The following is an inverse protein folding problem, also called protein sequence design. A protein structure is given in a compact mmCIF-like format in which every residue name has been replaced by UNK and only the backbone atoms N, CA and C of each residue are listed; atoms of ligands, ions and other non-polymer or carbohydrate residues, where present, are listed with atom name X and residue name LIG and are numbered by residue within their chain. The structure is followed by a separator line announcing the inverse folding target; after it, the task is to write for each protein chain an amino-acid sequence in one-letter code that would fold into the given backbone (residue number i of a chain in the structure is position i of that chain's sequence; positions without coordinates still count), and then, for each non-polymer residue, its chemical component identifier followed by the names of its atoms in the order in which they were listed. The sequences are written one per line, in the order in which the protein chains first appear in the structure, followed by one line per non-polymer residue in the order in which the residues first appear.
data_IF_059346028629
#
_entry.id   IF_059346028629
#
_cell.length_a   1.000
_cell.length_b   1.000
_cell.length_c   1.000
_cell.angle_alpha   90.00
_cell.angle_beta   90.00
_cell.angle_gamma   90.00
#
_symmetry.space_group_name_H-M   'P 1'
#
loop_
_entity.id
_entity.type
_entity.pdbx_description
1 polymer ?
#
# COMPACT_ATOMS: atom_id res chain seq x y z
N UNK A 1 20.14 -25.67 4.05
CA UNK A 1 19.63 -25.05 4.07
C UNK A 1 18.41 -24.19 2.81
N UNK A 2 17.77 -24.97 2.25
CA UNK A 2 16.68 -24.98 1.27
C UNK A 2 15.53 -25.50 1.73
N UNK A 3 15.95 -26.88 2.58
CA UNK A 3 14.62 -27.83 2.99
C UNK A 3 13.60 -27.28 3.80
N UNK A 4 14.10 -26.65 5.16
CA UNK A 4 13.17 -26.11 6.07
C UNK A 4 12.16 -24.85 5.44
N UNK A 5 12.72 -23.99 4.71
CA UNK A 5 11.46 -22.96 4.00
C UNK A 5 10.88 -23.37 3.13
N UNK A 6 10.90 -24.75 2.30
CA UNK A 6 9.83 -25.54 1.56
C UNK A 6 9.05 -25.99 2.53
N UNK A 7 9.44 -26.33 3.46
CA UNK A 7 8.15 -27.22 4.34
C UNK A 7 7.18 -26.41 5.18
N UNK A 8 7.72 -24.75 5.41
CA UNK A 8 6.88 -24.01 5.99
C UNK A 8 6.16 -23.14 4.95
N UNK A 9 6.83 -22.64 3.97
CA UNK A 9 5.99 -22.63 2.62
C UNK A 9 4.62 -23.33 2.24
N UNK A 10 4.72 -24.67 1.94
CA UNK A 10 3.75 -25.66 2.05
C UNK A 10 2.66 -25.70 3.13
N UNK A 11 3.30 -25.90 4.67
CA UNK A 11 2.25 -25.67 5.39
C UNK A 11 1.35 -24.42 5.71
N UNK A 12 1.77 -23.08 5.19
CA UNK A 12 1.13 -21.58 5.10
C UNK A 12 0.62 -21.22 3.82
N UNK A 13 0.71 -22.19 2.74
CA UNK A 13 -0.19 -22.19 1.85
C UNK A 13 -1.53 -22.87 2.10
N UNK A 14 -1.03 -24.29 2.34
CA UNK A 14 -2.52 -25.40 2.71
C UNK A 14 -3.37 -24.79 4.37
N UNK A 15 -2.69 -24.00 5.04
CA UNK A 15 -3.55 -23.32 5.83
C UNK A 15 -4.23 -22.04 5.51
N UNK A 16 -3.74 -21.35 4.73
CA UNK A 16 -4.09 -20.32 3.66
C UNK A 16 -5.20 -20.93 3.05
N UNK A 17 -4.90 -21.85 2.49
CA UNK A 17 -6.42 -21.95 0.91
C UNK A 17 -7.16 -23.02 2.35
N UNK A 18 -7.47 -23.65 3.25
CA UNK A 18 -7.83 -23.85 4.71
C UNK A 18 -9.09 -23.11 5.01
N UNK A 19 -8.24 -22.45 5.45
CA UNK A 19 -8.71 -21.04 6.04
C UNK A 19 -9.72 -19.77 5.76
N UNK A 20 -9.54 -19.87 4.64
CA UNK A 20 -10.00 -18.76 3.26
C UNK A 20 -11.32 -19.05 3.95
N UNK A 21 -11.74 -20.41 4.10
CA UNK A 21 -13.41 -20.70 4.01
C UNK A 21 -13.73 -20.09 5.42
N UNK A 22 -13.20 -19.89 6.28
CA UNK A 22 -13.67 -19.50 7.77
C UNK A 22 -12.72 -18.30 8.37
N UNK A 23 -13.14 -17.02 7.88
CA UNK A 23 -12.19 -15.74 8.31
C UNK A 23 -12.06 -15.81 9.94
N UNK A 24 -13.47 -16.28 10.55
CA UNK A 24 -13.71 -15.65 11.60
C UNK A 24 -12.56 -16.95 12.35
N UNK A 25 -12.72 -18.19 12.51
CA UNK A 25 -12.00 -18.77 13.30
C UNK A 25 -10.13 -18.60 12.85
N UNK A 26 -9.94 -18.06 11.55
CA UNK A 26 -8.74 -17.95 11.77
C UNK A 26 -8.28 -16.81 12.39
N UNK A 27 -9.02 -15.68 12.46
CA UNK A 27 -8.68 -14.51 13.48
C UNK A 27 -8.67 -14.54 14.75
N UNK A 28 -9.87 -15.52 15.24
CA UNK A 28 -9.56 -16.46 16.52
C UNK A 28 -8.55 -17.04 16.63
N UNK A 29 -8.39 -17.79 16.33
CA UNK A 29 -6.86 -18.53 16.46
C UNK A 29 -5.68 -17.46 16.09
N UNK A 30 -6.02 -17.00 15.46
CA UNK A 30 -4.64 -15.92 15.90
C UNK A 30 -4.65 -14.58 16.62
N UNK A 31 -5.53 -14.78 17.09
CA UNK A 31 -5.58 -13.66 18.17
C UNK A 31 -5.20 -14.50 19.43
N UNK A 32 -5.59 -15.49 19.66
CA UNK A 32 -5.21 -16.61 20.97
C UNK A 32 -3.65 -16.28 21.16
N UNK A 33 -3.08 -16.94 19.55
CA UNK A 33 -1.67 -16.93 19.10
C UNK A 33 -0.64 -15.61 19.95
N UNK A 34 -1.75 -14.50 19.33
CA UNK A 34 -0.51 -13.18 19.36
C UNK A 34 -0.89 -12.96 21.04
N UNK A 35 -1.63 -13.18 21.57
CA UNK A 35 -1.76 -12.98 23.02
C UNK A 35 -0.69 -13.80 23.76
N UNK A 36 -1.01 -15.52 23.65
CA UNK A 36 -0.44 -16.50 24.14
C UNK A 36 1.48 -15.96 23.79
N UNK A 37 1.59 -15.63 22.80
CA UNK A 37 3.12 -15.24 22.09
C UNK A 37 3.98 -14.05 22.60
N UNK A 38 3.36 -12.97 23.21
CA UNK A 38 3.18 -12.04 23.69
C UNK A 38 3.25 -12.29 25.66
N UNK A 39 2.66 -13.17 25.44
CA UNK A 39 2.83 -13.52 26.95
C UNK A 39 4.26 -14.20 27.43
N UNK A 40 4.62 -15.26 26.54
CA UNK A 40 5.39 -16.26 26.71
C UNK A 40 6.37 -15.15 26.54
N UNK A 41 6.34 -14.23 25.83
CA UNK A 41 8.25 -13.65 26.00
C UNK A 41 8.42 -12.38 26.96
N UNK A 42 7.40 -11.62 27.57
CA UNK A 42 7.86 -11.73 28.98
C UNK A 42 7.57 -12.65 30.06
N UNK A 43 7.50 -14.04 29.97
CA UNK A 43 7.39 -14.53 31.16
C UNK A 43 8.71 -15.64 30.77
N UNK A 44 9.33 -15.55 29.54
CA UNK A 44 10.39 -15.90 29.30
C UNK A 44 11.52 -14.73 29.68
N UNK A 45 11.78 -13.54 30.01
CA UNK A 45 11.98 -12.44 30.52
C UNK A 45 12.23 -12.49 31.76
N UNK A 46 10.80 -12.78 32.57
CA UNK A 46 10.77 -13.25 34.13
C UNK A 46 11.90 -14.00 34.46
N UNK A 47 11.25 -15.20 33.79
CA UNK A 47 11.95 -16.44 34.02
C UNK A 47 13.87 -16.28 34.10
N UNK A 48 14.16 -16.22 32.96
CA UNK A 48 15.78 -15.35 32.47
C UNK A 48 16.38 -14.54 33.59
N UNK A 49 15.35 -13.75 34.60
CA UNK A 49 16.07 -13.13 35.74
C UNK A 49 16.32 -11.63 35.28
N UNK A 50 16.10 -11.25 34.03
CA UNK A 50 16.44 -10.23 32.99
C UNK A 50 15.42 -8.70 33.90
N UNK A 51 16.32 -7.84 34.28
CA UNK A 51 15.40 -6.60 35.23
C UNK A 51 14.77 -6.09 34.27
N UNK A 52 13.72 -5.43 34.49
CA UNK A 52 12.74 -4.69 33.22
C UNK A 52 13.62 -3.49 32.80
N UNK A 53 14.22 -2.62 33.01
CA UNK A 53 15.08 -1.97 32.73
C UNK A 53 16.49 -2.28 32.00
N UNK A 54 16.72 -4.06 31.71
CA UNK A 54 17.84 -4.06 30.62
C UNK A 54 16.90 -4.87 29.63
N UNK A 55 15.66 -5.50 29.67
CA UNK A 55 14.60 -5.52 28.99
C UNK A 55 14.13 -4.63 27.95
N UNK A 56 13.94 -3.31 28.39
CA UNK A 56 13.68 -2.22 27.65
C UNK A 56 14.90 -1.90 26.81
N UNK A 57 15.82 -1.53 27.45
CA UNK A 57 17.37 -1.52 26.36
C UNK A 57 18.17 -2.09 25.72
N UNK A 58 17.68 -3.44 25.50
CA UNK A 58 17.53 -4.27 24.76
C UNK A 58 16.43 -4.83 23.19
N UNK A 59 14.89 -4.41 23.95
CA UNK A 59 13.92 -4.39 23.13
C UNK A 59 13.98 -2.89 22.40
N UNK A 60 14.45 -1.68 22.97
CA UNK A 60 14.41 -0.59 21.87
C UNK A 60 16.00 -0.74 21.14
N UNK A 61 16.93 -1.46 21.55
CA UNK A 61 18.20 -2.21 20.50
C UNK A 61 17.59 -3.01 19.09
N UNK A 62 16.96 -3.73 19.71
CA UNK A 62 16.59 -4.60 18.86
C UNK A 62 15.21 -3.99 17.91
N UNK A 63 14.41 -3.18 18.42
CA UNK A 63 13.14 -2.63 17.82
C UNK A 63 14.11 -1.42 16.33
N UNK A 64 15.24 -0.75 16.73
CA UNK A 64 15.73 0.04 15.87
C UNK A 64 16.65 -0.80 15.35
N UNK A 65 17.16 -2.24 15.37
CA UNK A 65 18.08 -2.60 14.31
C UNK A 65 17.00 -2.94 13.04
N UNK A 66 15.56 -3.77 13.38
CA UNK A 66 14.83 -4.08 12.99
C UNK A 66 14.18 -2.86 11.93
N UNK A 67 14.49 -1.89 12.42
CA UNK A 67 14.03 -0.44 11.85
C UNK A 67 12.09 -0.44 12.10
N UNK A 68 11.49 -1.05 12.69
CA UNK A 68 10.13 -1.35 13.10
C UNK A 68 10.16 -0.68 13.93
N UNK A 69 10.68 0.88 14.77
CA UNK A 69 10.94 2.08 15.34
C UNK A 69 10.96 3.05 14.04
N UNK A 70 11.14 2.96 12.67
CA UNK A 70 11.07 3.67 11.55
C UNK A 70 9.57 3.24 10.83
N UNK A 71 9.14 2.32 10.86
CA UNK A 71 7.66 1.94 10.36
C UNK A 71 6.72 2.27 11.30
N UNK A 72 6.46 1.97 12.32
CA UNK A 72 5.60 2.31 13.45
C UNK A 72 5.51 3.83 13.41
N UNK A 73 6.78 4.77 13.81
CA UNK A 73 6.94 5.86 14.14
C UNK A 73 6.90 7.02 12.63
N UNK A 74 7.44 6.02 11.37
CA UNK A 74 7.36 7.29 10.62
C UNK A 74 6.63 6.68 8.94
N UNK A 75 6.28 5.34 9.13
CA UNK A 75 5.55 4.77 8.04
C UNK A 75 3.93 5.57 7.94
N UNK A 76 3.45 5.30 8.48
CA UNK A 76 2.52 5.98 8.30
C UNK A 76 1.81 7.25 8.03
N UNK A 77 2.83 8.31 8.33
CA UNK A 77 2.94 10.04 7.97
C UNK A 77 3.26 9.60 6.12
N UNK A 78 4.53 8.87 6.45
CA UNK A 78 4.85 8.52 4.90
C UNK A 78 4.05 8.51 3.46
N UNK A 79 3.64 6.95 3.89
CA UNK A 79 2.35 6.66 3.20
C UNK A 79 1.40 7.31 3.32
N UNK A 80 1.04 8.13 4.29
CA UNK A 80 -0.32 9.11 4.00
C UNK A 80 -0.35 10.40 2.90
N UNK A 81 1.14 11.13 3.34
CA UNK A 81 2.10 11.53 2.36
C UNK A 81 2.15 11.61 0.89
N UNK A 82 3.02 10.40 0.56
CA UNK A 82 2.75 9.61 -0.70
C UNK A 82 1.31 9.42 -1.37
N UNK A 83 1.00 8.96 -0.63
CA UNK A 83 -1.34 9.01 -1.28
C UNK A 83 -1.28 10.33 -1.71
N UNK A 84 -1.18 11.63 -0.47
CA UNK A 84 -1.57 12.52 -1.27
C UNK A 84 -1.16 13.31 -2.18
N UNK A 85 0.08 13.36 -1.98
CA UNK A 85 1.13 13.25 -3.51
C UNK A 85 0.30 12.79 -4.87
N UNK A 86 0.56 11.66 -4.93
CA UNK A 86 -0.10 10.80 -5.78
C UNK A 86 -1.70 11.13 -6.13
N UNK A 87 -2.94 11.37 -5.31
CA UNK A 87 -3.87 12.37 -5.65
C UNK A 87 -4.13 13.43 -6.37
N UNK A 88 -3.21 14.49 -6.05
CA UNK A 88 -2.73 15.97 -6.56
C UNK A 88 -2.00 15.69 -7.41
N UNK A 89 -1.50 14.91 -8.16
CA UNK A 89 -0.65 15.13 -9.40
C UNK A 89 -1.77 13.70 -10.83
N UNK A 90 -3.25 13.44 -10.12
CA UNK A 90 -3.93 12.58 -10.75
C UNK A 90 -4.94 13.59 -10.91
N UNK A 91 -5.49 14.52 -10.12
CA UNK A 91 -6.23 15.76 -10.49
C UNK A 91 -5.35 16.61 -11.81
N UNK A 92 -4.38 16.54 -11.13
CA UNK A 92 -3.77 17.83 -12.27
C UNK A 92 -3.16 17.27 -13.74
N UNK A 93 -3.39 15.97 -13.94
CA UNK A 93 -3.15 15.58 -15.27
C UNK A 93 -4.93 15.49 -15.82
N UNK A 94 -5.90 14.87 -14.60
CA UNK A 94 -6.89 15.13 -15.30
C UNK A 94 -7.67 16.48 -15.86
N UNK A 95 -7.36 17.63 -15.00
CA UNK A 95 -7.59 18.66 -15.59
C UNK A 95 -7.01 19.16 -16.95
N UNK A 96 -5.36 18.88 -17.30
CA UNK A 96 -4.42 18.90 -18.11
C UNK A 96 -4.90 17.94 -19.26
N UNK A 97 -5.77 16.86 -19.19
CA UNK A 97 -6.51 15.95 -20.45
C UNK A 97 -8.59 16.77 -20.71
N UNK A 98 -8.34 17.17 -20.21
CA UNK A 98 -10.22 18.01 -20.12
C UNK A 98 -9.51 19.45 -20.68
N UNK A 99 -8.67 19.99 -20.58
CA UNK A 99 -7.92 21.36 -21.01
C UNK A 99 -7.63 20.92 -22.93
N UNK A 100 -7.23 19.70 -23.02
CA UNK A 100 -6.44 19.18 -24.44
C UNK A 100 -7.79 19.32 -25.14
N UNK A 101 -8.78 18.22 -24.20
CA UNK A 101 -9.92 18.25 -25.41
C UNK A 101 -10.73 19.11 -25.65
N UNK A 102 -10.88 20.14 -24.91
CA UNK A 102 -11.09 21.48 -25.14
C UNK A 102 -10.65 22.15 -26.17
N UNK A 103 -9.34 22.08 -26.61
CA UNK A 103 -8.38 22.37 -27.65
C UNK A 103 -8.48 22.03 -28.68
N UNK A 104 -9.10 20.53 -28.55
CA UNK A 104 -8.92 19.65 -29.80
C UNK A 104 -10.47 19.83 -30.37
N UNK A 105 -11.46 19.97 -29.69
CA UNK A 105 -12.40 20.01 -30.17
C UNK A 105 -12.46 21.51 -30.73
N UNK A 106 -12.29 23.01 -30.01
CA UNK A 106 -12.19 23.93 -30.80
C UNK A 106 -11.45 24.21 -32.31
N UNK A 107 -9.75 23.23 -32.40
CA UNK A 107 -9.85 23.01 -33.18
C UNK A 107 -10.38 22.58 -34.56
N UNK A 108 -11.15 21.17 -34.20
CA UNK A 108 -12.06 20.95 -35.21
C UNK A 108 -13.10 21.64 -35.48
N UNK A 109 -13.78 22.73 -34.52
CA UNK A 109 -14.69 23.69 -35.16
C UNK A 109 -14.31 24.55 -36.15
N UNK A 110 -12.88 24.96 -35.83
CA UNK A 110 -12.20 25.62 -36.91
C UNK A 110 -12.24 25.29 -38.46
N UNK A 111 -11.30 23.87 -38.26
CA UNK A 111 -11.66 23.19 -39.59
C UNK A 111 -12.65 22.71 -40.09
N UNK A 112 -13.51 22.21 -39.41
CA UNK A 112 -15.30 22.28 -40.32
C UNK A 112 -15.62 23.70 -40.67
N UNK A 113 -15.49 24.79 -40.19
CA UNK A 113 -15.68 26.53 -40.75
C UNK A 113 -14.62 26.65 -41.83
N UNK A 114 -13.85 26.28 -42.40
CA UNK A 114 -12.36 26.67 -42.75
C UNK A 114 -13.14 25.53 -44.15
N UNK A 115 -13.61 24.62 -43.82
CA UNK A 115 -14.12 23.20 -44.79
C UNK A 115 -15.33 24.14 -45.44
N UNK A 116 -16.31 24.56 -44.95
CA UNK A 116 -17.74 24.93 -45.49
C UNK A 116 -17.05 26.17 -46.21
N UNK A 117 -16.36 27.01 -45.57
CA UNK A 117 -16.17 28.46 -46.50
C UNK A 117 -15.79 28.18 -47.71
N UNK A 118 -14.33 27.10 -47.93
CA UNK A 118 -13.83 26.11 -49.11
C UNK A 118 -14.97 26.22 -50.25
N UNK A 119 -16.18 25.03 -49.54
CA UNK A 119 -17.12 24.97 -50.23
C UNK A 119 -18.02 25.62 -50.62
N UNK A 120 -18.48 27.23 -50.32
CA UNK A 120 -19.03 28.44 -50.59
C UNK A 120 -18.33 28.93 -51.50
N UNK A 121 -16.74 29.10 -51.83
CA UNK A 121 -15.90 29.55 -53.02
C UNK A 121 -16.15 28.50 -54.27
N UNK A 122 -16.27 27.59 -53.80
CA UNK A 122 -16.35 26.50 -55.00
C UNK A 122 -17.44 26.22 -55.70
N UNK A 123 -18.33 26.65 -55.14
CA UNK A 123 -19.99 26.97 -55.67
C UNK A 123 -20.05 28.22 -56.33
N UNK A 124 -18.99 29.44 -56.28
CA UNK A 124 -19.61 30.42 -56.19
C UNK A 124 -18.83 30.95 -58.04
N UNK A 125 -17.18 29.97 -58.19
CA UNK A 125 -16.95 29.45 -59.03
C UNK A 125 -16.79 29.31 -60.54
#
# INVERSE_FOLDING_TARGET
MKHIHGFFDKLEDKIRGFLSHYPLLYAFIGGVGIVSFWRGVWETSDHLGIPSAMSLIWGFIIMASVGILVTEFLGNRIIISGLSGKKKLEEKTLEEILEEEMFLSNLKSKVDKMEKMLEDIHKRG
#
